data_IF_511869946364
#
_entry.id   IF_511869946364
#
_cell.length_a   1.000
_cell.length_b   1.000
_cell.length_c   1.000
_cell.angle_alpha   90.00
_cell.angle_beta   90.00
_cell.angle_gamma   90.00
#
_symmetry.space_group_name_H-M   'P 1'
#
loop_
_entity.id
_entity.type
_entity.pdbx_description
1 polymer ?
#
# COMPACT_ATOMS: atom_id res chain seq x y z
N UNK A 1 -73.80 -50.11 59.70
CA UNK A 1 -73.18 -51.20 60.08
C UNK A 1 -71.48 -50.85 58.97
N UNK A 2 -70.66 -50.42 59.83
CA UNK A 2 -69.63 -51.00 60.02
C UNK A 2 -68.88 -51.44 58.76
N UNK A 3 -67.47 -50.43 58.35
CA UNK A 3 -66.37 -50.58 59.56
C UNK A 3 -65.25 -49.83 58.66
N UNK A 4 -64.28 -49.22 59.28
CA UNK A 4 -63.13 -48.90 59.62
C UNK A 4 -62.27 -49.31 58.56
N UNK A 5 -61.27 -48.75 58.12
CA UNK A 5 -59.88 -49.29 57.59
C UNK A 5 -58.68 -48.00 56.92
N UNK A 6 -58.80 -47.42 58.09
CA UNK A 6 -57.46 -46.81 57.80
C UNK A 6 -56.00 -47.32 57.81
N UNK A 7 -55.39 -47.13 56.89
CA UNK A 7 -53.86 -47.01 56.78
C UNK A 7 -52.75 -46.54 55.73
N UNK A 8 -52.21 -45.46 56.38
CA UNK A 8 -51.14 -44.52 55.73
C UNK A 8 -50.04 -45.67 56.55
N UNK A 9 -49.02 -45.82 55.84
CA UNK A 9 -48.00 -44.38 54.70
C UNK A 9 -46.95 -44.99 53.50
N UNK A 10 -46.79 -44.56 53.06
CA UNK A 10 -45.42 -44.69 52.87
C UNK A 10 -44.57 -43.28 51.37
N UNK A 11 -43.76 -43.08 52.29
CA UNK A 11 -43.19 -42.01 51.97
C UNK A 11 -41.90 -42.60 50.82
N UNK A 12 -42.01 -42.19 49.44
CA UNK A 12 -41.07 -42.53 48.97
C UNK A 12 -40.79 -40.91 48.01
N UNK A 13 -39.46 -40.67 48.75
CA UNK A 13 -38.41 -39.47 48.13
C UNK A 13 -37.96 -40.04 46.64
N UNK A 14 -38.45 -39.27 45.93
CA UNK A 14 -38.08 -39.42 44.14
C UNK A 14 -36.75 -38.29 44.62
N UNK A 15 -35.63 -38.14 44.03
CA UNK A 15 -34.89 -37.41 44.08
C UNK A 15 -34.88 -37.15 42.31
N UNK A 16 -35.75 -35.87 42.14
CA UNK A 16 -35.56 -35.53 40.70
C UNK A 16 -34.22 -34.70 41.03
N UNK A 17 -33.10 -35.11 40.17
CA UNK A 17 -31.63 -34.59 39.59
C UNK A 17 -32.25 -34.15 38.05
N UNK A 18 -32.26 -32.59 38.46
CA UNK A 18 -32.08 -31.45 37.22
C UNK A 18 -31.30 -31.81 37.20
N UNK A 19 -30.54 -32.03 36.11
CA UNK A 19 -29.64 -32.32 35.39
C UNK A 19 -29.56 -31.11 34.01
N UNK A 20 -29.07 -29.75 34.59
CA UNK A 20 -29.13 -28.90 34.04
C UNK A 20 -28.05 -28.70 33.08
N UNK A 21 -28.57 -28.98 31.87
CA UNK A 21 -27.38 -28.62 30.85
C UNK A 21 -27.10 -27.34 30.50
N UNK A 22 -25.82 -26.67 30.93
CA UNK A 22 -25.17 -25.17 30.68
C UNK A 22 -24.91 -25.99 29.33
N UNK A 23 -26.00 -24.87 28.49
CA UNK A 23 -25.34 -24.50 26.77
C UNK A 23 -24.63 -23.51 27.05
N UNK A 24 -23.54 -23.86 27.17
CA UNK A 24 -22.84 -22.40 27.22
C UNK A 24 -23.04 -21.66 25.55
N UNK A 25 -22.75 -20.77 25.47
CA UNK A 25 -23.14 -20.51 24.06
C UNK A 25 -21.90 -20.16 23.13
N UNK A 26 -21.22 -21.40 22.45
CA UNK A 26 -19.96 -20.71 21.98
C UNK A 26 -20.26 -19.75 20.95
N UNK A 27 -19.60 -18.25 21.50
CA UNK A 27 -19.81 -16.93 20.68
C UNK A 27 -18.37 -17.50 19.83
N UNK A 28 -18.85 -17.83 18.48
CA UNK A 28 -17.97 -17.64 17.62
C UNK A 28 -17.45 -16.06 17.62
N UNK A 29 -15.92 -15.73 17.83
CA UNK A 29 -16.23 -14.49 16.95
C UNK A 29 -15.77 -14.69 15.89
N UNK A 30 -16.62 -14.29 15.08
CA UNK A 30 -16.64 -13.76 13.57
C UNK A 30 -15.65 -12.51 13.38
N UNK A 31 -14.14 -12.90 13.29
CA UNK A 31 -13.22 -12.27 13.16
C UNK A 31 -13.87 -11.23 11.89
N UNK A 32 -14.13 -10.07 12.09
CA UNK A 32 -14.50 -9.51 10.89
C UNK A 32 -13.37 -9.55 10.03
N UNK A 33 -13.02 -10.03 9.00
CA UNK A 33 -11.74 -9.42 7.96
C UNK A 33 -12.40 -7.89 7.62
N UNK A 34 -11.53 -7.40 7.83
CA UNK A 34 -11.35 -5.99 7.32
C UNK A 34 -11.46 -5.88 5.46
N UNK A 35 -12.53 -5.68 5.39
CA UNK A 35 -12.20 -5.84 3.92
C UNK A 35 -11.48 -4.44 3.57
N UNK A 36 -10.15 -4.85 2.80
CA UNK A 36 -9.35 -4.29 1.63
C UNK A 36 -10.02 -3.01 0.83
N UNK A 37 -9.82 -1.85 1.34
CA UNK A 37 -10.12 -0.25 0.50
C UNK A 37 -9.86 -1.13 -1.24
N UNK A 38 -10.94 -0.63 -1.74
CA UNK A 38 -10.91 -0.93 -3.14
C UNK A 38 -9.72 -0.08 -3.85
N UNK A 39 -8.31 -1.02 -4.43
CA UNK A 39 -7.20 -0.59 -4.67
C UNK A 39 -7.60 1.09 -5.98
N UNK A 40 -8.68 1.87 -6.53
CA UNK A 40 -8.87 2.56 -7.71
C UNK A 40 -9.53 3.52 -6.13
N UNK A 41 -10.04 3.59 -5.34
CA UNK A 41 -10.69 4.14 -4.11
C UNK A 41 -9.32 4.71 -3.67
N UNK A 42 -8.46 3.91 -3.16
CA UNK A 42 -6.88 3.91 -2.06
C UNK A 42 -6.50 4.98 -3.00
N UNK A 43 -6.54 4.87 -4.62
CA UNK A 43 -5.45 6.05 -5.56
C UNK A 43 -6.25 7.35 -5.18
N UNK A 44 -7.42 7.27 -5.66
CA UNK A 44 -8.12 8.72 -5.63
C UNK A 44 -8.02 9.08 -4.46
N UNK A 45 -8.14 8.99 -3.45
CA UNK A 45 -8.54 9.18 -1.78
C UNK A 45 -6.25 10.14 -2.02
N UNK A 46 -5.79 9.40 -2.27
CA UNK A 46 -4.22 9.73 -1.90
C UNK A 46 -3.60 10.80 -2.58
N UNK A 47 -4.51 10.95 -4.08
CA UNK A 47 -4.84 11.66 -5.26
C UNK A 47 -5.40 13.16 -4.53
N UNK A 48 -5.98 12.80 -4.23
CA UNK A 48 -6.71 14.00 -3.58
C UNK A 48 -6.00 14.77 -2.48
N UNK A 49 -5.88 13.99 -1.83
CA UNK A 49 -4.82 14.21 -0.25
C UNK A 49 -3.76 15.10 -0.94
N UNK A 50 -2.90 14.73 -2.01
CA UNK A 50 -1.68 15.32 -2.22
C UNK A 50 -2.15 16.42 -3.09
N UNK A 51 -3.37 16.98 -4.12
CA UNK A 51 -3.38 17.42 -4.62
C UNK A 51 -4.08 18.98 -3.77
N UNK A 52 -4.97 18.07 -2.59
CA UNK A 52 -5.13 19.04 -1.30
C UNK A 52 -4.17 20.11 -0.42
N UNK A 53 -3.41 19.17 -0.46
CA UNK A 53 -1.63 19.56 0.39
C UNK A 53 -1.09 20.58 -0.30
N UNK A 54 -0.98 20.52 -2.23
CA UNK A 54 -0.15 21.34 -2.45
C UNK A 54 -0.88 22.49 -2.66
N UNK A 55 -2.33 22.50 -2.63
CA UNK A 55 -2.74 23.73 -2.50
C UNK A 55 -2.58 25.03 -1.22
N UNK A 56 -3.01 23.76 0.07
CA UNK A 56 -2.34 24.50 1.46
C UNK A 56 -1.32 25.24 1.36
N UNK A 57 -0.29 24.11 1.41
CA UNK A 57 0.81 24.94 1.12
C UNK A 57 1.91 25.60 -0.09
N UNK A 58 1.00 26.04 -0.78
CA UNK A 58 1.46 26.89 -2.16
C UNK A 58 2.17 27.78 -1.92
N UNK A 59 2.42 29.05 -0.77
CA UNK A 59 2.52 29.86 -0.67
C UNK A 59 4.02 29.81 -0.26
N UNK A 60 4.47 28.19 1.05
CA UNK A 60 5.70 27.70 1.74
C UNK A 60 6.07 27.22 0.32
N UNK A 61 5.44 26.39 -0.23
CA UNK A 61 5.89 25.24 -1.13
C UNK A 61 7.00 27.03 -2.45
N UNK A 62 6.24 27.39 -2.48
CA UNK A 62 6.60 28.79 -3.43
C UNK A 62 8.41 29.53 -2.97
N UNK A 63 7.71 29.69 -1.78
CA UNK A 63 9.65 30.13 -0.76
C UNK A 63 10.45 29.08 -0.65
N UNK A 64 10.09 27.55 -0.42
CA UNK A 64 10.77 26.43 -0.61
C UNK A 64 10.08 24.93 -1.37
N UNK A 65 10.41 24.86 -2.24
CA UNK A 65 10.32 24.11 -2.94
C UNK A 65 10.18 22.51 -2.10
N UNK A 66 11.35 22.68 -1.31
CA UNK A 66 11.61 21.43 -0.26
C UNK A 66 10.81 20.68 0.54
N UNK A 67 9.90 21.59 0.76
CA UNK A 67 8.45 20.92 1.52
C UNK A 67 7.74 20.12 0.57
N UNK A 68 8.03 19.83 -0.57
CA UNK A 68 7.46 18.68 -1.34
C UNK A 68 7.77 17.45 -0.92
N UNK A 69 8.82 17.17 -0.63
CA UNK A 69 9.17 15.64 -0.02
C UNK A 69 8.77 15.18 1.00
N UNK A 70 8.33 16.10 1.86
CA UNK A 70 7.58 15.17 3.08
C UNK A 70 6.17 15.22 2.89
N UNK A 71 5.20 16.10 1.71
CA UNK A 71 4.20 15.84 1.79
C UNK A 71 3.84 14.70 0.62
N UNK A 72 4.99 14.13 -0.34
CA UNK A 72 5.10 12.76 -0.95
C UNK A 72 5.25 11.91 -0.22
N UNK A 73 6.62 11.75 0.95
CA UNK A 73 6.44 10.82 2.22
C UNK A 73 5.11 10.41 3.02
N UNK A 74 4.69 11.67 2.92
CA UNK A 74 3.66 11.25 4.07
C UNK A 74 2.30 10.66 3.60
N UNK A 75 2.25 11.22 2.68
CA UNK A 75 1.07 11.06 1.41
C UNK A 75 0.85 10.00 0.80
N UNK A 76 2.29 10.02 0.08
CA UNK A 76 1.59 8.93 -1.21
C UNK A 76 2.90 7.48 -0.99
N UNK A 77 3.59 7.79 -0.36
CA UNK A 77 5.07 7.10 -0.27
C UNK A 77 4.26 5.43 0.82
N UNK A 78 3.30 5.91 1.73
CA UNK A 78 2.50 4.22 2.88
C UNK A 78 1.94 3.72 1.88
N UNK A 79 1.62 3.75 0.72
CA UNK A 79 1.21 2.92 -0.33
C UNK A 79 1.78 2.43 -1.59
N UNK A 80 3.10 2.59 -1.35
CA UNK A 80 4.41 1.95 -2.17
C UNK A 80 4.77 0.78 -1.64
N UNK A 81 5.43 -0.47 -2.00
CA UNK A 81 6.23 -1.48 -1.67
C UNK A 81 7.56 -1.04 -2.19
N UNK A 82 8.34 -0.22 -1.75
CA UNK A 82 9.29 -0.12 -2.16
C UNK A 82 10.31 -1.88 -1.91
N UNK A 83 10.23 -2.30 -1.43
CA UNK A 83 11.03 -3.88 -1.39
C UNK A 83 11.20 -3.92 -2.28
N UNK A 84 9.45 -4.62 -2.90
CA UNK A 84 9.18 -4.95 -4.28
C UNK A 84 9.80 -3.93 -5.25
N UNK A 85 9.75 -3.24 -5.50
CA UNK A 85 10.15 -1.66 -6.76
C UNK A 85 11.67 -2.34 -6.43
N UNK A 86 12.13 -2.41 -5.86
CA UNK A 86 13.98 -2.40 -5.18
C UNK A 86 14.07 -3.91 -6.01
N UNK A 87 13.41 -4.55 -5.37
CA UNK A 87 13.97 -5.84 -5.94
C UNK A 87 13.79 -6.43 -7.50
N UNK A 88 12.60 -5.82 -8.10
CA UNK A 88 11.98 -5.55 -9.62
C UNK A 88 13.03 -4.66 -10.46
N UNK A 89 13.48 -3.56 -9.24
CA UNK A 89 14.62 -2.53 -10.75
C UNK A 89 15.93 -3.55 -10.68
N UNK A 90 16.14 -4.30 -9.25
CA UNK A 90 17.60 -4.82 -9.18
C UNK A 90 17.65 -6.15 -10.21
N UNK A 91 16.28 -7.11 -10.28
CA UNK A 91 15.89 -7.78 -11.50
C UNK A 91 17.16 -9.54 -10.87
N UNK A 92 17.83 -9.68 -11.28
CA UNK A 92 19.18 -10.55 -11.09
C UNK A 92 20.10 -10.46 -9.79
N UNK A 93 20.14 -8.99 -10.07
CA UNK A 93 21.49 -8.49 -9.15
C UNK A 93 20.19 -8.74 -7.60
N UNK A 94 19.44 -8.29 -7.61
CA UNK A 94 19.03 -8.31 -5.91
C UNK A 94 19.40 -10.15 -5.26
N UNK A 95 19.56 -10.95 -5.95
CA UNK A 95 19.81 -12.25 -5.26
C UNK A 95 21.49 -12.26 -4.74
N UNK A 96 22.38 -11.57 -5.90
CA UNK A 96 24.00 -11.28 -5.41
C UNK A 96 24.11 -10.24 -4.35
N UNK A 97 23.07 -9.24 -3.68
CA UNK A 97 23.26 -8.53 -3.05
C UNK A 97 23.03 -8.83 -1.67
N UNK A 98 24.14 -8.68 -0.99
CA UNK A 98 23.69 -8.84 0.63
C UNK A 98 22.70 -7.90 1.18
N UNK A 99 22.12 -8.48 3.04
CA UNK A 99 21.09 -7.74 3.41
C UNK A 99 21.16 -6.10 3.91
N UNK A 100 22.38 -5.79 4.01
CA UNK A 100 22.63 -4.23 4.22
C UNK A 100 22.44 -3.35 2.74
N UNK A 101 23.16 -3.77 1.61
CA UNK A 101 23.15 -3.42 0.58
C UNK A 101 21.49 -3.94 -0.69
N UNK A 102 20.57 -4.61 0.16
CA UNK A 102 19.64 -4.30 -0.44
C UNK A 102 18.98 -3.70 0.20
N UNK A 103 18.65 -3.29 1.99
CA UNK A 103 18.30 -1.68 2.64
C UNK A 103 18.77 -0.78 2.21
N UNK A 104 20.04 -0.92 1.48
CA UNK A 104 20.61 1.10 1.96
C UNK A 104 20.38 1.21 0.56
N UNK A 105 20.22 0.30 -0.45
CA UNK A 105 19.47 0.25 -2.13
C UNK A 105 18.03 0.68 -1.80
N UNK A 106 17.20 -0.08 -1.40
CA UNK A 106 16.01 0.34 -1.35
C UNK A 106 15.80 2.04 -0.25
N UNK A 107 16.29 2.21 0.21
CA UNK A 107 15.99 3.65 0.36
C UNK A 107 16.63 4.30 -0.21
N UNK A 108 18.00 4.23 -0.76
CA UNK A 108 18.31 5.67 -1.68
C UNK A 108 17.20 5.20 -3.11
N UNK A 109 16.75 4.14 -3.78
CA UNK A 109 15.99 3.78 -4.73
C UNK A 109 14.63 4.77 -4.25
N UNK A 110 13.63 4.55 -3.17
CA UNK A 110 12.92 4.98 -2.59
C UNK A 110 13.24 7.23 -2.77
N UNK A 111 14.39 7.48 -1.87
CA UNK A 111 14.57 8.68 -2.38
C UNK A 111 14.90 9.21 -3.56
N UNK A 112 15.56 8.64 -4.20
CA UNK A 112 15.80 9.07 -6.33
C UNK A 112 14.14 9.11 -6.36
N UNK A 113 13.44 7.86 -6.08
CA UNK A 113 12.17 8.46 -6.67
C UNK A 113 11.17 9.73 -6.42
N UNK A 114 11.57 9.77 -5.07
CA UNK A 114 10.74 11.04 -4.61
C UNK A 114 11.29 12.30 -5.47
N UNK A 115 12.86 12.40 -5.50
CA UNK A 115 13.16 13.61 -5.50
C UNK A 115 13.07 13.92 -6.74
N UNK A 116 13.12 12.36 -7.96
CA UNK A 116 12.82 13.03 -9.67
C UNK A 116 11.17 13.69 -9.66
N UNK A 117 10.06 13.06 -8.99
CA UNK A 117 8.89 13.29 -9.37
C UNK A 117 8.37 13.88 -8.65
N UNK A 118 8.98 14.47 -7.04
CA UNK A 118 8.20 15.38 -6.59
C UNK A 118 8.15 16.75 -7.04
N UNK A 119 9.16 17.26 -8.03
CA UNK A 119 9.53 18.51 -8.61
C UNK A 119 8.12 18.78 -9.51
N UNK A 120 8.02 17.34 -10.28
CA UNK A 120 7.26 17.46 -11.57
C UNK A 120 5.50 17.97 -11.01
N UNK A 121 5.48 17.34 -9.82
CA UNK A 121 4.22 17.85 -9.21
C UNK A 121 4.18 18.97 -8.68
N UNK A 122 5.42 20.63 -8.63
CA UNK A 122 5.20 21.64 -8.24
C UNK A 122 4.48 22.34 -9.64
N UNK A 123 5.06 21.56 -11.01
CA UNK A 123 4.88 22.50 -11.88
C UNK A 123 2.85 22.38 -12.10
N UNK A 124 2.66 21.20 -11.38
CA UNK A 124 1.26 21.09 -11.25
C UNK A 124 0.36 22.31 -11.28
N UNK A 125 -0.59 23.13 -12.17
CA UNK A 125 -1.05 23.77 -11.83
C UNK A 125 -2.93 23.96 -11.72
N UNK A 126 -3.38 23.29 -12.79
CA UNK A 126 -4.82 23.33 -12.76
C UNK A 126 -5.01 21.99 -13.44
N UNK A 127 -4.16 21.08 -14.01
CA UNK A 127 -4.33 19.92 -14.39
C UNK A 127 -5.42 19.03 -14.16
N UNK A 128 -6.43 18.33 -14.78
CA UNK A 128 -7.64 17.18 -14.59
C UNK A 128 -6.83 16.08 -14.25
N UNK A 129 -6.91 15.35 -13.41
CA UNK A 129 -6.89 13.50 -13.38
C UNK A 129 -8.16 12.81 -13.41
N UNK A 130 -8.00 12.12 -14.45
CA UNK A 130 -9.23 11.40 -14.71
C UNK A 130 -8.62 9.92 -14.75
N UNK A 131 -9.67 9.61 -13.60
CA UNK A 131 -9.42 8.01 -13.64
C UNK A 131 -10.59 7.54 -14.80
N UNK A 132 -9.69 6.33 -15.01
CA UNK A 132 -10.07 5.45 -16.16
C UNK A 132 -11.24 4.17 -15.60
N UNK A 133 -12.06 3.72 -15.88
CA UNK A 133 -13.16 2.54 -15.77
C UNK A 133 -12.16 1.49 -15.00
N UNK A 134 -12.06 1.07 -13.99
CA UNK A 134 -11.75 -0.30 -13.47
C UNK A 134 -12.43 -1.14 -13.45
N UNK A 135 -11.82 -2.23 -14.41
CA UNK A 135 -12.15 -3.56 -14.74
C UNK A 135 -11.35 -5.14 -14.13
N UNK A 136 -10.42 -4.64 -13.36
CA UNK A 136 -9.96 -5.88 -13.12
C UNK A 136 -10.01 -6.61 -12.07
N UNK A 137 -10.11 -7.74 -11.93
CA UNK A 137 -10.62 -8.83 -11.47
C UNK A 137 -9.75 -8.85 -10.01
N UNK A 138 -10.47 -8.28 -8.96
CA UNK A 138 -10.00 -8.15 -7.66
C UNK A 138 -9.74 -9.74 -6.92
N UNK A 139 -10.11 -10.95 -7.19
CA UNK A 139 -9.77 -12.09 -7.01
C UNK A 139 -8.19 -12.59 -7.49
N UNK A 140 -7.93 -11.99 -8.38
CA UNK A 140 -6.22 -12.05 -8.66
C UNK A 140 -5.23 -11.48 -7.78
N UNK A 141 -5.65 -11.09 -6.67
CA UNK A 141 -4.85 -9.90 -5.89
C UNK A 141 -3.73 -9.56 -6.69
N UNK A 142 -4.14 -8.52 -7.72
CA UNK A 142 -2.85 -8.17 -8.97
C UNK A 142 -4.23 -7.25 -9.64
N UNK A 143 -3.60 -6.17 -9.82
CA UNK A 143 -4.52 -5.21 -10.48
C UNK A 143 -3.86 -3.98 -10.84
N UNK A 144 -4.40 -3.40 -11.97
CA UNK A 144 -4.08 -1.65 -12.64
C UNK A 144 -4.72 -0.88 -12.25
N UNK A 145 -4.58 0.10 -11.73
CA UNK A 145 -5.28 1.52 -11.77
C UNK A 145 -5.07 2.13 -12.96
N UNK A 146 -5.50 3.04 -13.46
CA UNK A 146 -5.23 3.70 -14.89
C UNK A 146 -5.84 5.19 -14.86
N UNK A 147 -4.79 5.95 -15.16
CA UNK A 147 -5.85 7.64 -15.01
C UNK A 147 -4.61 8.16 -16.07
N UNK A 148 -5.21 9.37 -16.55
CA UNK A 148 -4.69 10.12 -17.29
C UNK A 148 -4.42 11.80 -16.47
N UNK A 149 -3.35 12.39 -16.92
CA UNK A 149 -2.87 13.66 -16.16
C UNK A 149 -3.65 14.67 -17.80
N UNK A 150 -4.47 15.44 -17.68
CA UNK A 150 -5.02 16.33 -19.08
C UNK A 150 -4.46 17.53 -18.54
N UNK A 151 -3.99 18.05 -19.47
CA UNK A 151 -2.94 19.10 -19.79
C UNK A 151 -3.84 19.94 -20.55
N UNK A 152 -3.71 21.66 -20.15
CA UNK A 152 -3.87 22.78 -20.98
C UNK A 152 -2.81 22.76 -22.45
N UNK A 153 -3.52 22.38 -23.21
CA UNK A 153 -3.10 22.46 -24.79
C UNK A 153 -2.03 21.83 -24.87
N UNK A 154 -1.90 20.36 -24.55
CA UNK A 154 -1.40 19.13 -24.86
C UNK A 154 -1.90 17.66 -24.73
N UNK A 155 -1.29 16.56 -25.35
CA UNK A 155 -2.21 15.38 -25.16
C UNK A 155 -2.02 15.33 -23.63
N UNK A 156 -3.07 14.24 -23.18
CA UNK A 156 -2.71 13.64 -21.86
C UNK A 156 -1.86 12.84 -21.45
N UNK A 157 -1.54 13.04 -20.35
CA UNK A 157 -0.39 11.47 -19.97
C UNK A 157 -0.96 10.59 -19.80
N UNK A 158 -0.84 9.47 -20.31
CA UNK A 158 -1.49 7.89 -19.55
C UNK A 158 -0.74 7.83 -18.47
N UNK A 159 -1.11 7.19 -17.17
CA UNK A 159 -0.81 6.80 -16.64
C UNK A 159 -1.41 5.30 -15.68
N UNK A 160 -0.11 3.92 -15.24
CA UNK A 160 -1.18 3.29 -14.89
C UNK A 160 -0.47 2.68 -13.41
N UNK A 161 -0.82 2.57 -12.13
CA UNK A 161 -0.24 2.00 -11.02
C UNK A 161 -0.67 0.31 -11.30
N UNK A 162 0.60 -0.79 -11.15
CA UNK A 162 0.60 -1.95 -10.94
C UNK A 162 0.07 -1.99 -9.61
N UNK A 163 -1.06 -2.76 -9.00
CA UNK A 163 -0.68 -3.23 -7.82
C UNK A 163 -1.32 -4.34 -7.30
N UNK A 164 -0.96 -4.65 -6.17
CA UNK A 164 -0.82 -6.12 -5.51
C UNK A 164 -1.61 -5.97 -3.92
N UNK A 165 -2.09 -6.46 -3.65
CA UNK A 165 -2.99 -7.12 -2.18
C UNK A 165 -1.70 -7.94 -1.31
N UNK A 166 -1.66 -7.13 -0.47
CA UNK A 166 0.09 -8.00 0.95
C UNK A 166 -0.81 -9.01 1.47
N UNK A 167 0.00 -9.22 2.06
CA UNK A 167 0.14 -10.62 3.73
C UNK A 167 -0.90 -9.54 4.65
N UNK A 168 -0.85 -8.06 4.99
CA UNK A 168 -1.75 -7.56 5.89
C UNK A 168 -3.20 -7.58 4.91
N UNK A 169 -3.25 -7.42 3.86
CA UNK A 169 -4.86 -7.47 3.94
C UNK A 169 -4.72 -6.07 2.93
N UNK A 170 -3.36 -5.32 2.62
CA UNK A 170 -3.37 -3.62 2.07
C UNK A 170 -3.44 -3.67 0.49
N UNK A 171 -3.57 -3.16 -0.06
CA UNK A 171 -3.05 -2.66 -1.61
C UNK A 171 -2.05 -1.75 -1.64
N UNK A 172 -0.84 -2.24 -2.03
CA UNK A 172 0.05 -1.91 -2.80
C UNK A 172 0.79 -2.09 -3.56
N UNK A 173 1.21 -0.51 -3.99
CA UNK A 173 1.83 0.13 -5.52
C UNK A 173 3.07 -0.37 -5.40
N UNK A 174 3.12 -1.50 -6.72
CA UNK A 174 5.09 -2.11 -6.79
C UNK A 174 5.53 -1.81 -8.50
N UNK A 175 4.73 -1.03 -9.14
CA UNK A 175 5.20 0.15 -10.44
C UNK A 175 4.43 0.96 -10.89
N UNK A 176 4.68 1.78 -11.23
CA UNK A 176 4.05 3.08 -11.94
C UNK A 176 4.70 3.04 -13.07
N UNK A 177 3.83 2.92 -14.37
CA UNK A 177 4.05 3.42 -15.71
C UNK A 177 3.51 4.69 -15.64
N UNK A 178 4.32 5.77 -16.54
CA UNK A 178 4.22 6.96 -17.14
C UNK A 178 4.31 7.19 -18.43
N UNK A 179 3.29 7.25 -19.29
CA UNK A 179 3.33 7.35 -21.10
C UNK A 179 3.85 6.37 -21.50
N UNK A 180 3.36 4.56 -21.11
CA UNK A 180 3.51 3.71 -21.31
C UNK A 180 5.02 2.88 -20.85
N UNK A 181 6.04 3.82 -20.31
CA UNK A 181 7.28 3.46 -19.67
C UNK A 181 6.94 3.08 -18.32
N UNK A 182 7.56 1.91 -18.07
CA UNK A 182 7.34 1.53 -16.56
C UNK A 182 8.90 2.15 -15.81
N UNK A 183 8.40 2.71 -14.50
CA UNK A 183 9.42 3.03 -14.05
C UNK A 183 10.86 1.85 -13.13
N UNK A 184 10.38 0.75 -12.51
CA UNK A 184 10.98 -0.27 -12.31
C UNK A 184 11.80 -0.95 -13.63
N UNK A 185 11.42 -0.94 -14.76
CA UNK A 185 11.72 -1.61 -15.61
C UNK A 185 13.04 -0.63 -16.52
N UNK A 186 12.37 0.95 -16.78
CA UNK A 186 13.93 2.15 -16.94
C UNK A 186 14.90 1.55 -15.90
N UNK A 187 14.41 1.60 -14.51
CA UNK A 187 15.66 1.82 -13.80
C UNK A 187 16.61 0.27 -14.20
N UNK A 188 15.84 -0.49 -14.11
CA UNK A 188 16.50 -1.82 -14.10
C UNK A 188 17.62 -2.15 -15.46
N UNK A 189 17.31 -1.68 -16.37
CA UNK A 189 18.43 -1.34 -17.19
C UNK A 189 19.81 -0.64 -16.85
N UNK A 190 19.47 0.83 -16.67
CA UNK A 190 20.63 1.56 -15.45
C UNK A 190 20.75 1.26 -14.47
N UNK A 191 20.49 0.21 -13.72
CA UNK A 191 21.10 -0.35 -12.52
C UNK A 191 21.90 -1.07 -13.32
N UNK A 192 21.35 -2.12 -13.37
CA UNK A 192 22.16 -3.32 -14.85
C UNK A 192 23.66 -3.31 -14.91
N UNK A 193 23.42 -2.04 -15.80
CA UNK A 193 24.48 -1.65 -16.70
C UNK A 193 25.78 -1.29 -15.42
N UNK A 194 25.36 -0.58 -15.07
CA UNK A 194 25.98 0.48 -13.73
C UNK A 194 26.59 -1.16 -12.58
N UNK A 195 26.01 -1.62 -12.22
CA UNK A 195 26.17 -2.67 -11.25
C UNK A 195 27.30 -3.58 -12.04
N UNK A 196 27.37 -3.89 -13.38
CA UNK A 196 28.41 -4.51 -14.24
C UNK A 196 29.71 -4.07 -14.36
N UNK A 197 29.39 -2.35 -14.41
CA UNK A 197 30.72 -1.51 -14.88
C UNK A 197 31.57 -1.07 -12.95
N UNK A 198 30.44 -0.84 -12.08
CA UNK A 198 30.86 -0.26 -10.81
C UNK A 198 30.96 -1.23 -9.71
N UNK A 199 30.16 -2.27 -9.77
CA UNK A 199 29.49 -2.67 -8.47
C UNK A 199 28.30 -1.95 -8.00
N UNK A 200 27.62 -3.01 -7.20
CA UNK A 200 26.52 -2.62 -6.40
C UNK A 200 26.51 -1.52 -5.39
N UNK A 201 28.31 -1.48 -4.10
CA UNK A 201 28.54 -0.10 -3.52
C UNK A 201 28.35 1.10 -4.38
N UNK A 202 28.71 0.69 -5.54
CA UNK A 202 29.66 2.36 -5.99
C UNK A 202 27.89 2.93 -6.67
N UNK A 203 27.00 2.01 -6.73
CA UNK A 203 25.85 2.32 -7.58
C UNK A 203 24.80 3.35 -5.87
N UNK A 204 24.97 2.26 -5.03
CA UNK A 204 24.60 2.84 -3.59
C UNK A 204 24.84 4.29 -2.94
N UNK A 205 26.31 4.38 -3.82
CA UNK A 205 27.04 5.76 -3.23
C UNK A 205 26.61 6.59 -4.16
N UNK A 206 26.35 6.52 -5.25
CA UNK A 206 26.13 7.33 -6.50
C UNK A 206 24.32 7.81 -5.86
N UNK A 207 23.66 6.74 -6.04
CA UNK A 207 22.46 7.40 -5.83
C UNK A 207 22.38 8.06 -3.91
N UNK A 208 23.09 7.57 -2.88
CA UNK A 208 23.28 8.16 -1.64
C UNK A 208 23.74 10.13 -1.49
N UNK A 209 25.02 10.46 -2.75
CA UNK A 209 25.42 11.22 -3.23
C UNK A 209 24.14 12.41 -4.18
N UNK A 210 23.37 11.62 -4.74
CA UNK A 210 22.21 12.33 -5.49
C UNK A 210 21.13 13.11 -4.90
N UNK A 211 20.92 11.90 -3.34
CA UNK A 211 19.69 12.43 -2.73
C UNK A 211 19.53 12.76 -1.71
N UNK A 212 21.37 13.84 -1.11
CA UNK A 212 21.70 14.19 -0.25
C UNK A 212 20.30 15.57 0.49
N UNK A 213 19.67 16.18 -0.87
CA UNK A 213 19.13 16.82 -0.88
C UNK A 213 17.50 16.57 -0.09
N UNK A 214 17.40 15.51 -0.38
CA UNK A 214 15.70 15.13 0.31
C UNK A 214 16.24 14.67 1.28
N UNK A 215 17.59 14.67 1.95
CA UNK A 215 17.72 14.34 3.73
C UNK A 215 17.29 15.30 4.41
N UNK A 216 18.24 16.44 3.82
CA UNK A 216 17.90 17.66 4.40
C UNK A 216 16.10 18.38 5.24
#
# INVERSE_FOLDING_TARGET
MSNQGSVMPKLLFICSIIFALFVAPLSAAVAEEEEAIEPQSLVKDATEKMLQALKDNKEELEEDSSLIYGLVQDILMPNFDFDKMSKLALGKNWRKADTEQRERFTEEFRLLLVRTYSTAMLEYTDEEIRFLPFHDDLAKKKVKVKMEILQSGGPSIPMALSMYLNKENAWKVYDVKIDGISLVTNYRSTFATEIRNDGMDKLIERLASRNEKVKA
#
